data_IF_361447848125
#
_entry.id   IF_361447848125
#
_cell.length_a   1.000
_cell.length_b   1.000
_cell.length_c   1.000
_cell.angle_alpha   90.00
_cell.angle_beta   90.00
_cell.angle_gamma   90.00
#
_symmetry.space_group_name_H-M   'P 1'
#
loop_
_entity.id
_entity.type
_entity.pdbx_description
1 polymer ?
#
# COMPACT_ATOMS: atom_id res chain seq x y z
N UNK A 1 7.86 22.62 -18.35
CA UNK A 1 6.95 23.73 -18.26
C UNK A 1 6.92 23.22 -16.45
N UNK A 2 7.21 23.88 -15.63
CA UNK A 2 6.99 24.13 -14.12
C UNK A 2 6.19 23.04 -13.58
N UNK A 3 6.00 22.20 -13.06
CA UNK A 3 5.17 21.03 -12.35
C UNK A 3 3.41 21.76 -11.89
N UNK A 4 2.85 22.05 -12.06
CA UNK A 4 1.39 22.68 -11.50
C UNK A 4 1.26 22.52 -9.73
N UNK A 5 1.57 20.89 -9.92
CA UNK A 5 1.16 20.15 -9.18
C UNK A 5 2.49 19.29 -7.68
N UNK A 6 2.06 19.77 -7.01
CA UNK A 6 2.80 19.15 -5.67
C UNK A 6 2.14 18.37 -5.18
N UNK A 7 2.90 17.24 -4.75
CA UNK A 7 2.23 15.77 -4.35
C UNK A 7 2.69 15.60 -2.85
N UNK A 8 2.13 15.20 -2.03
CA UNK A 8 2.21 14.50 -0.74
C UNK A 8 1.66 13.19 -0.54
N UNK A 9 2.43 12.15 -0.50
CA UNK A 9 2.32 11.06 0.05
C UNK A 9 2.05 10.52 1.72
N UNK A 10 1.26 10.19 2.29
CA UNK A 10 1.29 9.92 3.38
C UNK A 10 1.78 8.29 4.27
N UNK A 11 2.76 8.19 4.49
CA UNK A 11 3.74 7.35 4.62
C UNK A 11 3.73 7.21 6.23
N UNK A 12 3.09 7.60 6.94
CA UNK A 12 3.60 7.90 8.90
C UNK A 12 2.70 7.03 9.62
N UNK A 13 1.59 6.09 9.22
CA UNK A 13 1.39 5.41 10.15
C UNK A 13 1.74 3.80 10.05
N UNK A 14 1.94 3.14 11.11
CA UNK A 14 2.31 2.01 11.46
C UNK A 14 1.11 1.08 10.96
N UNK A 15 0.14 1.00 10.94
CA UNK A 15 -0.83 -0.01 10.61
C UNK A 15 -0.71 -1.10 11.18
N UNK A 16 -1.53 -0.95 12.37
CA UNK A 16 -1.49 -1.77 13.38
C UNK A 16 -2.35 -3.44 12.98
N UNK A 17 -3.39 -2.89 12.12
CA UNK A 17 -4.08 -4.06 11.22
C UNK A 17 -3.21 -5.18 10.82
N UNK A 18 -1.66 -4.62 10.55
CA UNK A 18 -1.20 -5.62 9.49
C UNK A 18 -0.06 -6.04 10.94
N UNK A 19 -0.09 -5.74 12.20
CA UNK A 19 1.07 -6.73 12.89
C UNK A 19 0.45 -8.38 13.09
N UNK A 20 1.73 -8.91 13.06
CA UNK A 20 3.67 -8.18 13.38
C UNK A 20 3.85 -8.24 11.89
N UNK A 21 4.16 -7.36 10.82
CA UNK A 21 4.63 -7.34 9.73
C UNK A 21 4.75 -5.61 9.85
N UNK A 22 3.77 -5.00 10.99
CA UNK A 22 4.26 -3.10 10.69
C UNK A 22 5.26 -3.09 12.25
N UNK A 23 5.68 -4.50 12.82
CA UNK A 23 6.29 -4.51 13.93
C UNK A 23 7.80 -3.38 13.72
N UNK A 24 8.54 -3.70 12.85
CA UNK A 24 9.86 -3.27 12.39
C UNK A 24 9.75 -2.16 11.05
N UNK A 25 8.59 -2.08 10.61
CA UNK A 25 8.47 -0.93 9.39
C UNK A 25 7.14 -0.24 9.30
N UNK A 26 6.85 0.91 8.60
CA UNK A 26 5.41 1.29 8.34
C UNK A 26 4.79 0.73 7.33
N UNK A 27 3.18 0.80 7.42
CA UNK A 27 2.68 -0.38 6.62
C UNK A 27 2.98 -0.16 4.85
N UNK A 28 3.07 1.48 4.40
CA UNK A 28 3.60 1.80 3.53
C UNK A 28 4.97 0.58 3.17
N UNK A 29 6.12 0.60 3.71
CA UNK A 29 7.10 -0.50 3.75
C UNK A 29 6.88 -1.78 3.53
N UNK A 30 5.80 -2.26 3.45
CA UNK A 30 5.41 -3.91 3.96
C UNK A 30 5.88 -4.67 3.01
N UNK A 31 6.32 -5.48 1.95
CA UNK A 31 6.68 -6.49 1.12
C UNK A 31 5.10 -6.81 0.34
N UNK A 32 5.30 -6.52 -1.06
CA UNK A 32 4.01 -7.01 -1.47
C UNK A 32 4.17 -7.42 -3.12
N UNK A 33 3.55 -9.06 -3.37
CA UNK A 33 3.64 -9.30 -4.81
C UNK A 33 5.22 -9.71 -5.26
N UNK A 34 5.55 -10.40 -4.85
CA UNK A 34 7.32 -11.08 -4.51
C UNK A 34 8.03 -10.03 -4.66
N UNK A 35 7.88 -8.91 -4.66
CA UNK A 35 9.13 -7.79 -5.01
C UNK A 35 8.81 -6.72 -4.80
N UNK A 36 7.90 -5.91 -5.24
CA UNK A 36 7.56 -4.57 -4.23
C UNK A 36 7.25 -4.23 -3.12
N UNK A 37 6.74 -2.94 -2.61
CA UNK A 37 6.33 -2.97 -1.68
C UNK A 37 4.88 -2.05 -1.50
N UNK A 38 4.12 -2.12 -0.77
CA UNK A 38 3.16 -1.01 -1.14
C UNK A 38 3.15 0.43 -1.69
N UNK A 39 4.03 1.11 -1.15
CA UNK A 39 4.00 2.35 -1.14
C UNK A 39 4.65 2.52 -3.03
N UNK A 40 5.25 1.37 -3.55
CA UNK A 40 5.13 1.54 -4.78
C UNK A 40 4.77 1.52 -5.83
N UNK A 41 3.30 1.39 -5.30
CA UNK A 41 2.24 1.23 -6.78
C UNK A 41 1.71 2.69 -6.44
N UNK A 42 1.31 3.83 -5.44
CA UNK A 42 0.96 4.69 -5.30
C UNK A 42 2.41 5.77 -5.77
N UNK A 43 3.76 5.69 -5.59
CA UNK A 43 4.74 6.03 -6.29
C UNK A 43 4.94 5.98 -7.58
N UNK A 44 4.36 4.54 -8.44
CA UNK A 44 4.07 4.41 -9.81
C UNK A 44 2.81 5.01 -10.51
N UNK A 45 2.11 5.02 -9.93
CA UNK A 45 1.10 6.12 -10.67
C UNK A 45 0.78 7.50 -10.43
N UNK A 46 2.44 8.21 -9.76
CA UNK A 46 2.75 9.59 -9.85
C UNK A 46 3.71 9.50 -11.12
N UNK A 47 4.38 8.50 -11.06
CA UNK A 47 5.86 8.57 -12.24
C UNK A 47 4.56 8.43 -13.53
N UNK A 48 3.70 7.77 -13.83
CA UNK A 48 2.88 7.11 -15.05
C UNK A 48 2.26 8.54 -15.50
N UNK A 49 1.52 9.32 -14.23
CA UNK A 49 1.03 10.51 -14.28
C UNK A 49 1.33 11.76 -14.19
N UNK A 50 3.26 11.63 -14.88
CA UNK A 50 3.42 12.73 -15.17
C UNK A 50 4.01 13.87 -13.55
N UNK A 51 4.05 13.59 -12.72
CA UNK A 51 4.06 13.72 -11.22
C UNK A 51 5.43 14.02 -10.82
N UNK A 52 5.75 15.01 -10.74
CA UNK A 52 7.50 14.95 -10.87
C UNK A 52 7.96 15.81 -9.19
N UNK A 53 7.13 16.36 -8.56
CA UNK A 53 7.65 17.12 -7.41
C UNK A 53 6.73 16.06 -6.27
N UNK A 54 7.25 14.90 -5.43
CA UNK A 54 6.55 14.35 -4.19
C UNK A 54 7.36 14.61 -2.64
N UNK A 55 6.75 14.38 -1.86
CA UNK A 55 7.26 14.37 -0.56
C UNK A 55 6.51 13.55 -0.50
N UNK A 56 7.08 12.20 0.19
CA UNK A 56 6.38 11.21 0.88
C UNK A 56 7.00 12.01 2.93
N UNK A 57 6.00 12.08 3.12
CA UNK A 57 5.74 12.14 5.28
C UNK A 57 5.93 11.24 5.65
N UNK A 58 6.56 10.87 6.15
CA UNK A 58 7.15 9.96 7.36
C UNK A 58 7.43 9.66 8.45
N UNK A 59 6.76 9.26 9.43
CA UNK A 59 7.15 9.03 10.93
C UNK A 59 7.42 7.67 11.61
N UNK A 60 6.55 6.73 11.52
CA UNK A 60 7.09 5.21 12.21
C UNK A 60 7.84 4.82 11.70
N UNK A 61 8.90 4.04 12.23
CA UNK A 61 10.00 3.32 12.32
C UNK A 61 11.03 3.25 10.65
N UNK A 62 10.87 4.61 10.20
CA UNK A 62 11.07 5.00 8.54
C UNK A 62 12.48 4.54 8.07
N UNK A 63 13.34 4.56 8.62
CA UNK A 63 14.33 3.55 8.18
C UNK A 63 14.49 2.74 6.97
N UNK A 64 13.86 2.17 6.82
CA UNK A 64 13.61 0.91 5.85
C UNK A 64 12.72 1.54 4.44
N UNK A 65 12.25 2.51 4.69
CA UNK A 65 11.04 3.20 3.87
C UNK A 65 12.40 4.14 3.20
N UNK A 66 13.03 4.95 3.89
CA UNK A 66 13.83 5.94 3.59
C UNK A 66 14.93 5.44 2.42
N UNK A 67 15.55 4.01 3.51
CA UNK A 67 16.94 3.29 2.20
C UNK A 67 15.42 3.05 0.93
N UNK A 68 14.66 2.23 1.10
CA UNK A 68 14.12 1.86 -0.42
C UNK A 68 13.87 3.08 -1.16
N UNK A 69 13.00 4.47 -1.07
CA UNK A 69 13.32 5.09 -1.79
C UNK A 69 14.32 6.06 -2.66
N UNK A 70 15.35 5.72 -1.82
CA UNK A 70 17.04 6.50 -2.13
C UNK A 70 17.29 5.16 -3.08
N UNK A 71 17.31 3.82 -2.81
CA UNK A 71 17.74 2.80 -3.54
C UNK A 71 16.58 2.62 -4.77
N UNK A 72 15.48 2.26 -4.62
CA UNK A 72 14.71 2.71 -5.91
C UNK A 72 14.45 3.72 -6.65
N UNK A 73 13.78 4.80 -5.95
CA UNK A 73 13.23 5.91 -6.42
C UNK A 73 14.52 7.29 -6.61
N UNK A 74 15.31 7.14 -6.50
CA UNK A 74 16.15 8.17 -6.73
C UNK A 74 16.74 8.30 -8.01
N UNK A 75 15.46 8.52 -9.14
CA UNK A 75 15.61 8.54 -10.76
C UNK A 75 15.20 10.30 -11.11
N UNK A 76 15.12 10.96 -10.49
CA UNK A 76 14.26 12.07 -11.46
C UNK A 76 16.15 13.17 -11.14
N UNK A 77 15.38 14.32 -11.41
CA UNK A 77 17.01 14.83 -11.65
C UNK A 77 16.78 16.32 -10.98
N UNK A 78 17.39 16.62 -9.70
CA UNK A 78 16.96 17.64 -8.40
C UNK A 78 16.81 19.26 -9.49
N UNK A 79 17.83 19.31 -9.90
CA UNK A 79 18.82 20.23 -10.65
C UNK A 79 17.03 21.01 -12.00
N UNK A 80 16.52 19.80 -12.66
CA UNK A 80 15.51 20.34 -13.01
C UNK A 80 14.03 20.68 -12.17
N UNK A 81 14.08 20.62 -10.74
CA UNK A 81 13.45 20.90 -10.28
C UNK A 81 12.20 19.62 -9.69
N UNK A 82 12.35 18.16 -10.08
CA UNK A 82 12.14 17.16 -10.30
C UNK A 82 12.62 16.20 -8.77
N UNK A 83 11.73 15.90 -8.14
CA UNK A 83 11.68 15.00 -6.68
C UNK A 83 11.11 13.90 -6.53
N UNK A 84 11.38 12.79 -5.72
CA UNK A 84 11.01 12.13 -4.71
C UNK A 84 11.87 12.24 -2.95
N UNK A 85 11.33 13.10 -2.29
CA UNK A 85 12.00 13.09 -0.92
C UNK A 85 11.22 12.41 0.21
N UNK A 86 11.82 11.75 0.94
CA UNK A 86 11.05 11.46 2.27
C UNK A 86 11.13 12.60 3.07
N UNK A 87 10.07 13.55 3.68
CA UNK A 87 10.00 13.99 5.01
C UNK A 87 9.81 13.55 5.79
N UNK A 88 10.55 13.46 6.99
CA UNK A 88 10.68 12.71 8.57
C UNK A 88 9.96 13.86 9.11
N UNK A 89 8.99 13.22 10.16
CA UNK A 89 8.48 14.20 11.43
C UNK A 89 9.60 14.54 11.70
N UNK A 90 9.67 16.05 12.24
CA UNK A 90 10.37 17.33 12.48
C UNK A 90 10.24 17.85 13.83
N UNK A 91 9.01 17.65 14.62
CA UNK A 91 8.60 18.32 15.56
C UNK A 91 8.88 20.11 15.60
N UNK A 92 8.29 20.57 14.11
CA UNK A 92 7.95 22.07 13.84
C UNK A 92 7.28 23.10 14.94
N UNK A 93 6.60 22.32 14.95
CA UNK A 93 5.26 23.03 15.40
C UNK A 93 5.00 22.11 17.25
N UNK A 94 5.74 22.55 18.25
CA UNK A 94 5.99 22.22 19.81
C UNK A 94 6.78 21.19 19.42
N UNK A 95 6.71 20.15 20.44
CA UNK A 95 7.29 18.92 20.52
C UNK A 95 6.60 17.71 20.75
N UNK A 96 5.75 17.64 19.61
CA UNK A 96 4.39 16.48 19.21
C UNK A 96 5.33 15.87 18.07
N UNK A 97 5.05 14.73 17.47
CA UNK A 97 5.38 14.03 16.03
C UNK A 97 3.81 14.14 15.69
N UNK A 98 3.63 14.00 14.35
CA UNK A 98 2.35 13.84 13.79
C UNK A 98 1.04 12.96 14.12
N UNK A 99 0.44 13.75 14.79
CA UNK A 99 -1.05 13.18 15.60
C UNK A 99 -1.56 12.33 14.41
N UNK A 100 -2.21 13.08 12.99
CA UNK A 100 -2.72 12.19 12.14
C UNK A 100 -2.30 12.84 10.72
N UNK A 101 -3.39 12.75 9.84
CA UNK A 101 -2.67 12.92 8.20
C UNK A 101 -2.96 14.30 8.00
N UNK A 102 -3.58 14.84 8.62
CA UNK A 102 -4.05 16.67 8.59
C UNK A 102 -2.91 17.34 9.55
N UNK A 103 -2.48 17.08 10.32
CA UNK A 103 -1.26 17.41 11.77
C UNK A 103 -0.10 16.67 10.49
N UNK A 104 0.05 16.29 9.97
CA UNK A 104 1.02 15.52 8.96
C UNK A 104 1.10 17.10 7.77
N UNK A 105 0.59 17.16 7.08
CA UNK A 105 0.16 17.95 6.37
C UNK A 105 0.60 19.79 7.44
N UNK A 106 -0.19 20.26 7.77
CA UNK A 106 -0.07 21.68 9.06
C UNK A 106 1.57 21.56 9.25
N UNK A 107 2.30 20.38 10.09
CA UNK A 107 3.95 20.83 10.40
C UNK A 107 4.99 20.53 9.41
N UNK A 108 4.29 20.29 7.99
CA UNK A 108 5.00 20.51 6.87
C UNK A 108 4.31 21.80 5.76
N UNK A 109 3.29 22.23 6.36
CA UNK A 109 3.16 24.10 5.65
C UNK A 109 4.25 24.73 4.90
N UNK A 110 5.13 25.11 5.54
CA UNK A 110 5.68 25.54 5.29
C UNK A 110 6.60 24.93 3.50
N UNK A 111 6.33 24.06 3.17
CA UNK A 111 6.88 23.42 2.11
C UNK A 111 5.63 23.63 0.84
N UNK A 112 4.51 23.69 1.66
CA UNK A 112 3.22 24.26 0.41
C UNK A 112 3.97 25.62 0.32
N UNK A 113 4.25 26.43 1.16
CA UNK A 113 4.18 27.63 0.95
C UNK A 113 5.37 28.26 -0.08
N UNK A 114 6.46 27.41 0.17
CA UNK A 114 7.44 27.79 -0.86
C UNK A 114 7.16 27.23 -2.39
N UNK A 115 6.07 26.06 -2.64
CA UNK A 115 6.07 25.42 -3.86
C UNK A 115 5.49 26.41 -4.66
N UNK A 116 5.88 26.60 -6.06
CA UNK A 116 5.22 27.65 -7.00
C UNK A 116 3.85 26.70 -7.27
N UNK A 117 3.86 25.48 -6.86
CA UNK A 117 2.80 24.37 -7.58
C UNK A 117 1.04 25.54 -6.92
N UNK A 118 0.30 24.87 -7.82
CA UNK A 118 -1.21 25.63 -7.49
C UNK A 118 -2.09 24.58 -6.93
N UNK A 119 -1.79 23.34 -7.01
CA UNK A 119 -2.15 22.38 -6.70
C UNK A 119 -1.71 21.71 -5.90
N UNK A 120 -2.19 21.27 -4.84
CA UNK A 120 -1.64 20.29 -3.84
C UNK A 120 -2.73 18.52 -3.68
N UNK A 121 -1.25 17.26 -4.36
CA UNK A 121 -2.08 16.51 -4.55
C UNK A 121 -1.67 15.63 -3.17
N UNK A 122 -2.69 15.03 -2.50
CA UNK A 122 -2.47 14.55 -0.91
C UNK A 122 -3.16 13.09 -1.64
N UNK A 123 -2.32 12.02 -0.88
CA UNK A 123 -1.95 10.41 -1.19
C UNK A 123 -1.50 9.77 -0.33
N UNK A 124 -3.02 8.72 -0.24
CA UNK A 124 -2.64 7.64 0.94
C UNK A 124 -1.63 6.81 0.47
N UNK A 125 -0.17 6.54 0.90
CA UNK A 125 0.96 5.87 0.20
C UNK A 125 0.28 4.16 0.67
N UNK A 126 -0.57 3.66 1.31
CA UNK A 126 -1.01 2.64 1.72
C UNK A 126 -1.56 1.87 1.20
N UNK A 127 -1.76 1.64 0.26
CA UNK A 127 -3.12 0.88 -0.98
C UNK A 127 -2.09 0.17 -2.28
N UNK A 128 -3.13 -0.75 -2.42
CA UNK A 128 -2.55 -1.17 -3.77
C UNK A 128 -3.37 -0.90 -4.82
N UNK A 129 -3.19 -0.47 -5.97
CA UNK A 129 -3.86 -0.16 -6.75
C UNK A 129 -3.53 1.31 -7.79
N UNK A 130 -3.99 1.01 -9.20
CA UNK A 130 -3.59 1.93 -10.26
C UNK A 130 -4.51 3.02 -10.67
N UNK A 131 -3.89 4.19 -10.75
CA UNK A 131 -4.61 5.11 -11.10
C UNK A 131 -3.88 6.41 -11.50
N UNK A 132 -4.80 6.87 -12.57
CA UNK A 132 -4.01 7.80 -13.60
C UNK A 132 -4.33 9.45 -12.85
N UNK A 133 -3.76 9.56 -12.06
CA UNK A 133 -4.02 11.21 -11.39
C UNK A 133 -4.10 12.30 -12.24
N UNK A 134 -3.40 12.27 -13.41
CA UNK A 134 -3.37 13.27 -14.61
C UNK A 134 -4.97 13.89 -15.00
N UNK A 135 -5.85 12.59 -15.22
CA UNK A 135 -7.10 12.53 -15.09
C UNK A 135 -7.60 13.56 -13.42
N UNK A 136 -7.50 13.09 -12.38
CA UNK A 136 -8.09 13.46 -11.40
C UNK A 136 -7.93 15.26 -11.14
N UNK A 137 -6.59 15.34 -11.70
CA UNK A 137 -6.60 17.01 -11.31
C UNK A 137 -7.06 17.75 -12.27
N UNK A 138 -6.94 16.78 -13.95
CA UNK A 138 -7.92 17.80 -14.81
C UNK A 138 -9.07 17.72 -14.63
N UNK A 139 -10.00 16.99 -13.88
CA UNK A 139 -11.58 17.20 -13.27
C UNK A 139 -11.62 18.30 -12.54
N UNK A 140 -10.61 17.78 -11.28
CA UNK A 140 -10.20 19.20 -10.65
C UNK A 140 -10.34 20.64 -11.11
N UNK A 141 -9.60 20.82 -12.13
CA UNK A 141 -9.14 21.96 -12.90
C UNK A 141 -10.36 22.51 -13.30
N UNK A 142 -11.36 21.49 -14.30
CA UNK A 142 -12.06 21.70 -15.23
C UNK A 142 -13.96 22.28 -14.18
N UNK A 143 -14.08 21.64 -12.85
CA UNK A 143 -14.62 21.46 -11.93
C UNK A 143 -14.55 23.31 -11.34
N UNK A 144 -13.54 23.75 -10.91
CA UNK A 144 -13.07 24.84 -10.46
C UNK A 144 -13.11 24.06 -9.24
N UNK A 145 -13.75 23.40 -8.41
CA UNK A 145 -13.47 22.72 -7.20
C UNK A 145 -12.09 23.44 -6.07
N UNK A 146 -12.50 23.48 -4.95
CA UNK A 146 -11.58 23.92 -3.90
C UNK A 146 -10.65 22.62 -3.76
N UNK A 147 -11.83 21.26 -3.29
CA UNK A 147 -11.29 20.17 -3.36
C UNK A 147 -11.89 19.30 -3.87
N UNK A 148 -11.00 17.69 -4.80
CA UNK A 148 -11.94 16.95 -5.35
C UNK A 148 -10.72 15.68 -5.21
N UNK A 149 -12.01 14.75 -4.80
CA UNK A 149 -11.93 13.48 -3.85
C UNK A 149 -11.77 12.25 -4.98
N UNK A 150 -10.98 11.50 -4.66
CA UNK A 150 -11.37 10.05 -5.48
C UNK A 150 -12.24 9.64 -4.92
N UNK A 151 -13.13 8.68 -5.60
CA UNK A 151 -14.65 8.73 -4.56
C UNK A 151 -14.93 6.78 -5.76
N UNK A 152 -15.30 5.50 -4.80
CA UNK A 152 -15.51 4.16 -5.36
C UNK A 152 -16.60 4.04 -4.79
N UNK A 153 -17.42 2.85 -5.49
CA UNK A 153 -18.46 2.12 -4.81
C UNK A 153 -18.12 1.51 -3.30
N UNK A 154 -18.75 1.68 -2.71
CA UNK A 154 -18.60 0.92 -1.02
C UNK A 154 -18.48 -0.64 -1.59
N UNK A 155 -19.49 -1.22 -2.08
CA UNK A 155 -19.71 -2.56 -2.21
C UNK A 155 -18.50 -3.49 -3.40
N UNK A 156 -17.47 -2.19 -3.75
CA UNK A 156 -16.54 -2.75 -4.52
C UNK A 156 -15.38 -3.60 -3.67
N UNK A 157 -14.74 -5.45 -3.94
CA UNK A 157 -14.28 -6.00 -3.26
C UNK A 157 -12.85 -4.79 -2.88
N UNK A 158 -11.99 -5.18 -1.80
CA UNK A 158 -10.75 -4.48 -0.64
C UNK A 158 -11.72 -3.11 -0.23
N UNK A 159 -12.75 -2.81 0.16
CA UNK A 159 -13.73 -1.81 1.17
C UNK A 159 -13.30 -1.87 2.43
N UNK A 160 -12.35 -1.61 3.10
CA UNK A 160 -12.47 -1.48 4.53
C UNK A 160 -13.27 -0.64 4.90
N UNK A 161 -12.85 0.18 6.29
CA UNK A 161 -13.85 1.28 6.87
C UNK A 161 -13.15 2.40 6.07
N UNK A 162 -13.82 2.97 5.32
CA UNK A 162 -13.38 4.45 4.75
C UNK A 162 -14.66 5.32 4.58
N UNK A 163 -14.16 6.63 5.10
CA UNK A 163 -15.64 7.82 5.42
C UNK A 163 -16.20 7.65 4.12
N UNK A 164 -17.41 7.57 4.30
CA UNK A 164 -18.62 7.16 3.13
C UNK A 164 -18.67 8.94 2.73
N UNK A 165 -19.19 8.52 1.16
CA UNK A 165 -19.31 10.07 0.82
C UNK A 165 -20.57 9.88 -0.10
N UNK A 166 -21.53 10.90 0.39
CA UNK A 166 -22.79 11.52 -0.50
C UNK A 166 -23.08 12.25 -1.27
N UNK A 167 -23.27 12.40 -2.51
CA UNK A 167 -22.74 13.02 -4.05
C UNK A 167 -23.66 13.23 -4.39
N UNK A 168 -24.26 14.44 -4.67
CA UNK A 168 -25.34 14.66 -5.96
C UNK A 168 -25.06 13.87 -7.62
N UNK A 169 -26.04 14.36 -8.12
CA UNK A 169 -25.85 13.79 -9.49
C UNK A 169 -24.78 14.52 -10.76
N UNK A 170 -24.07 15.03 -10.24
CA UNK A 170 -23.24 16.51 -10.76
C UNK A 170 -21.83 15.94 -9.90
N UNK A 171 -21.88 14.66 -9.08
CA UNK A 171 -20.57 14.62 -8.23
C UNK A 171 -20.34 15.61 -7.54
N UNK A 172 -21.13 16.95 -6.93
CA UNK A 172 -21.20 17.71 -5.85
C UNK A 172 -20.77 16.45 -4.60
N UNK A 173 -20.21 17.05 -4.02
CA UNK A 173 -20.19 16.07 -2.33
C UNK A 173 -20.99 17.27 -1.66
N UNK A 174 -22.17 16.41 -1.12
CA UNK A 174 -22.87 17.24 -0.03
C UNK A 174 -22.67 16.89 1.22
N UNK A 175 -21.91 15.66 1.51
CA UNK A 175 -21.61 15.14 3.07
C UNK A 175 -20.57 13.71 3.01
N UNK A 176 -19.47 14.07 4.07
CA UNK A 176 -18.58 13.29 4.43
C UNK A 176 -18.70 12.68 5.86
N UNK A 177 -18.68 10.86 5.85
CA UNK A 177 -19.17 10.73 7.49
C UNK A 177 -17.94 9.84 8.08
N UNK A 178 -17.76 9.92 8.83
CA UNK A 178 -16.72 8.76 9.60
C UNK A 178 -17.19 7.32 9.14
N UNK A 179 -16.16 6.72 9.10
CA UNK A 179 -15.95 5.06 8.85
C UNK A 179 -17.16 4.38 10.19
N UNK A 180 -18.31 4.39 9.76
CA UNK A 180 -19.09 3.15 10.52
C UNK A 180 -18.56 1.75 11.04
N UNK A 181 -17.98 1.54 12.51
CA UNK A 181 -17.48 0.12 12.46
C UNK A 181 -18.80 -1.44 12.18
N UNK A 182 -19.88 -0.43 12.21
CA UNK A 182 -21.19 -1.69 11.83
C UNK A 182 -21.26 -1.57 9.99
N UNK A 183 -20.58 -2.24 9.40
CA UNK A 183 -21.44 -1.80 8.32
C UNK A 183 -22.60 -2.55 7.76
N UNK A 184 -23.18 -2.85 8.76
CA UNK A 184 -24.70 -3.91 8.51
C UNK A 184 -25.65 -2.63 9.23
N UNK A 185 -25.21 -1.47 9.46
CA UNK A 185 -26.45 -0.52 10.19
C UNK A 185 -26.48 1.15 9.03
N UNK A 186 -25.53 0.93 7.92
CA UNK A 186 -25.63 1.81 6.89
C UNK A 186 -27.41 1.27 5.65
N UNK A 187 -27.96 1.84 5.22
CA UNK A 187 -28.78 1.17 4.74
C UNK A 187 -28.08 0.91 3.42
N UNK A 188 -28.95 -0.14 1.77
CA UNK A 188 -28.39 -0.70 1.39
C UNK A 188 -28.57 -0.17 0.12
N UNK A 189 -28.00 1.77 0.04
CA UNK A 189 -28.05 2.46 -1.31
C UNK A 189 -26.70 1.84 -2.22
N UNK A 190 -27.46 1.49 -3.47
CA UNK A 190 -26.66 0.91 -4.39
C UNK A 190 -25.92 1.32 -4.87
N UNK A 191 -25.79 3.13 -4.14
CA UNK A 191 -24.75 4.11 -5.22
C UNK A 191 -23.74 4.65 -3.51
N UNK A 192 -23.81 3.99 -2.69
CA UNK A 192 -23.07 4.66 -1.78
C UNK A 192 -21.16 4.75 -1.62
N UNK A 193 -20.98 5.79 -1.73
CA UNK A 193 -19.53 5.65 -2.08
C UNK A 193 -18.45 6.21 -1.01
N UNK A 194 -17.53 5.94 -1.28
CA UNK A 194 -16.51 5.81 -0.08
C UNK A 194 -15.40 6.48 -0.48
N UNK A 195 -14.24 7.34 0.26
CA UNK A 195 -13.25 7.82 -0.15
C UNK A 195 -11.94 6.83 0.04
N UNK A 196 -10.62 7.28 -0.84
CA UNK A 196 -9.66 6.47 -1.70
C UNK A 196 -8.42 7.00 -1.00
N UNK A 197 -8.54 8.16 -0.31
CA UNK A 197 -7.57 8.31 0.97
C UNK A 197 -6.61 9.37 -0.64
N UNK A 198 -7.43 9.72 -1.39
CA UNK A 198 -6.37 10.13 -2.98
C UNK A 198 -7.29 12.21 -2.91
N UNK A 199 -6.95 12.76 -2.59
CA UNK A 199 -7.56 14.21 -2.81
C UNK A 199 -6.72 15.50 -3.48
N UNK A 200 -7.01 16.22 -4.27
CA UNK A 200 -6.31 17.17 -4.94
C UNK A 200 -7.53 18.40 -4.73
N UNK A 201 -5.84 19.44 -3.66
CA UNK A 201 -6.63 20.79 -3.64
C UNK A 201 -6.33 21.98 -4.32
N UNK A 202 -7.05 23.13 -4.12
CA UNK A 202 -6.53 24.23 -4.17
C UNK A 202 -5.53 24.43 -3.59
N UNK A 203 -3.98 24.57 -3.81
CA UNK A 203 -3.20 25.23 -2.73
C UNK A 203 -3.96 26.33 -1.55
N UNK A 204 -4.34 27.49 -2.00
CA UNK A 204 -5.02 28.52 -1.68
C UNK A 204 -5.88 28.20 -0.43
N UNK A 205 -6.88 27.46 -1.10
CA UNK A 205 -8.16 26.87 -0.20
C UNK A 205 -7.17 26.19 0.96
N UNK A 206 -6.72 25.12 0.67
CA UNK A 206 -5.64 23.89 1.66
C UNK A 206 -5.26 25.05 2.85
N UNK A 207 -4.16 25.88 2.72
CA UNK A 207 -3.34 26.85 3.17
C UNK A 207 -4.43 27.43 4.52
N UNK A 208 -5.42 28.25 3.70
CA UNK A 208 -6.92 28.85 4.33
C UNK A 208 -7.47 27.57 5.56
N UNK A 209 -7.52 26.63 4.99
CA UNK A 209 -8.09 25.20 5.90
C UNK A 209 -7.25 24.59 7.17
N UNK A 210 -6.06 24.45 6.81
CA UNK A 210 -4.57 24.43 7.96
C UNK A 210 -4.46 25.59 9.18
N UNK A 211 -5.10 27.00 8.36
CA UNK A 211 -5.34 27.85 9.81
C UNK A 211 -6.68 27.84 10.92
N UNK A 212 -7.44 26.89 10.19
CA UNK A 212 -8.55 26.82 10.89
C UNK A 212 -8.24 25.62 11.53
N UNK A 213 -7.50 24.42 11.07
CA UNK A 213 -7.16 22.98 11.38
C UNK A 213 -7.52 22.89 12.83
N UNK A 214 -8.33 21.81 13.24
CA UNK A 214 -8.93 20.66 14.58
C UNK A 214 -7.70 20.55 15.61
N UNK A 215 -7.47 20.13 16.31
CA UNK A 215 -6.64 20.37 17.85
C UNK A 215 -5.86 18.59 17.83
N UNK A 216 -6.90 18.08 17.36
CA UNK A 216 -7.45 16.17 17.81
C UNK A 216 -5.75 15.16 17.18
N UNK A 217 -6.07 14.45 17.61
CA UNK A 217 -4.92 13.02 17.38
C UNK A 217 -5.73 12.39 16.05
N UNK A 218 -4.95 12.22 15.10
CA UNK A 218 -6.26 10.99 14.55
C UNK A 218 -6.34 11.78 13.31
N UNK A 219 -7.05 12.74 13.54
CA UNK A 219 -7.86 13.62 11.87
C UNK A 219 -7.56 13.19 10.74
N UNK A 220 -9.09 12.62 10.30
CA UNK A 220 -9.12 12.96 8.63
C UNK A 220 -9.72 13.40 8.33
N UNK A 221 -8.84 13.93 7.00
CA UNK A 221 -9.06 14.57 6.00
C UNK A 221 -9.78 14.66 5.28
N UNK A 222 -10.86 13.66 5.23
CA UNK A 222 -12.25 13.76 4.70
C UNK A 222 -13.08 14.55 5.71
N UNK A 223 -13.26 13.80 6.79
CA UNK A 223 -14.23 14.02 8.37
C UNK A 223 -13.91 15.38 8.61
N UNK A 224 -12.48 15.85 8.97
CA UNK A 224 -12.58 16.62 10.02
C UNK A 224 -12.38 17.74 9.31
N UNK A 225 -11.53 18.19 7.80
CA UNK A 225 -11.18 19.07 6.85
C UNK A 225 -11.97 19.60 6.09
N UNK A 226 -12.68 18.35 5.49
CA UNK A 226 -13.30 18.75 4.76
C UNK A 226 -15.01 18.87 4.96
N UNK A 227 -15.69 18.19 5.34
CA UNK A 227 -17.10 17.81 5.47
C UNK A 227 -17.28 19.24 6.52
N UNK A 228 -16.76 19.94 7.56
CA UNK A 228 -16.98 21.06 7.87
C UNK A 228 -17.40 22.58 6.87
N UNK A 229 -16.64 22.47 5.90
CA UNK A 229 -16.24 23.47 4.90
C UNK A 229 -17.62 22.65 3.63
N UNK A 230 -17.97 22.01 3.55
CA UNK A 230 -18.98 21.88 2.36
C UNK A 230 -20.16 22.82 2.02
N UNK A 231 -20.50 23.25 2.98
CA UNK A 231 -21.55 24.93 3.18
C UNK A 231 -21.07 25.89 2.28
N UNK A 232 -19.16 26.14 2.45
CA UNK A 232 -18.98 27.30 1.44
C UNK A 232 -17.66 27.04 0.79
N UNK A 233 -17.57 25.78 0.48
CA UNK A 233 -16.34 25.34 -0.81
C UNK A 233 -17.22 24.00 -1.65
N UNK A 234 -16.90 24.47 -2.49
CA UNK A 234 -17.02 23.26 -3.80
C UNK A 234 -16.26 22.21 -3.98
N UNK A 235 -16.75 21.30 -3.18
CA UNK A 235 -16.13 19.61 -3.41
C UNK A 235 -16.78 19.05 -4.35
N UNK A 236 -15.67 18.56 -5.23
CA UNK A 236 -16.25 17.35 -5.85
C UNK A 236 -15.65 15.92 -6.14
N UNK A 237 -16.54 14.80 -6.76
CA UNK A 237 -16.10 13.63 -6.66
C UNK A 237 -15.36 13.45 -7.77
N UNK A 238 -14.44 12.63 -7.79
CA UNK A 238 -14.04 12.32 -9.37
C UNK A 238 -13.93 10.10 -8.71
N UNK A 239 -14.85 9.47 -10.06
CA UNK A 239 -14.80 8.13 -9.84
C UNK A 239 -14.33 7.58 -10.27
N UNK A 240 -13.45 6.80 -9.61
CA UNK A 240 -12.54 5.77 -9.65
C UNK A 240 -12.79 4.67 -10.61
N UNK A 241 -12.22 3.81 -11.39
CA UNK A 241 -12.30 2.68 -12.37
C UNK A 241 -13.21 3.61 -13.57
N UNK A 242 -13.26 4.92 -14.07
CA UNK A 242 -13.95 5.55 -15.24
C UNK A 242 -13.29 5.00 -16.63
N UNK A 243 -13.75 4.97 -17.56
CA UNK A 243 -13.11 4.76 -18.63
C UNK A 243 -11.85 5.66 -19.42
N UNK A 244 -12.16 7.01 -18.46
CA UNK A 244 -10.60 7.77 -18.93
C UNK A 244 -9.57 7.83 -18.08
N UNK A 245 -8.26 7.66 -19.44
CA UNK A 245 -7.35 7.92 -18.17
C UNK A 245 -6.27 6.84 -18.95
N UNK A 246 -5.15 6.46 -18.74
CA UNK A 246 -4.16 5.45 -19.50
C UNK A 246 -4.30 3.84 -19.08
N UNK A 247 -4.72 3.62 -17.79
CA UNK A 247 -4.96 2.70 -17.22
C UNK A 247 -6.20 1.69 -17.49
N UNK A 248 -5.94 0.20 -17.86
CA UNK A 248 -6.99 -0.39 -17.70
C UNK A 248 -7.93 -0.35 -16.88
N UNK A 249 -9.31 -0.34 -17.13
CA UNK A 249 -10.26 -0.30 -15.66
C UNK A 249 -10.56 -1.15 -15.10
N UNK A 250 -9.45 -2.35 -14.37
CA UNK A 250 -9.45 -3.39 -13.72
C UNK A 250 -10.09 -2.79 -12.32
N UNK A 251 -10.29 -1.65 -11.54
CA UNK A 251 -11.16 -0.95 -10.74
C UNK A 251 -10.79 -1.67 -9.27
N UNK A 252 -9.78 -2.13 -9.13
CA UNK A 252 -8.81 -2.71 -8.38
C UNK A 252 -8.27 -1.29 -7.51
N UNK A 253 -8.98 -1.98 -5.55
CA UNK A 253 -8.10 -1.15 -4.95
C UNK A 253 -8.59 -1.81 -3.74
N UNK A 254 -7.06 -1.82 -3.10
CA UNK A 254 -7.24 -2.93 -1.67
C UNK A 254 -6.42 -1.96 -0.60
N UNK A 255 -6.86 -1.58 0.34
CA UNK A 255 -6.32 -0.94 1.39
C UNK A 255 -5.05 -1.46 2.43
N UNK A 256 -5.41 -2.88 2.12
CA UNK A 256 -4.49 -3.91 3.66
C UNK A 256 -4.62 -3.38 4.81
N UNK A 257 -6.18 -3.88 5.58
CA UNK A 257 -6.37 -2.71 6.51
C UNK A 257 -6.32 -3.87 7.60
N UNK A 258 -6.02 -5.42 7.10
CA UNK A 258 -5.97 -6.81 7.92
C UNK A 258 -4.66 -7.48 7.60
N UNK A 259 -3.79 -8.64 8.44
CA UNK A 259 -3.77 -9.77 7.68
C UNK A 259 -4.55 -10.30 6.36
N UNK A 260 -5.20 -10.95 6.96
CA UNK A 260 -6.70 -11.84 6.18
C UNK A 260 -6.07 -10.56 4.48
N UNK A 261 -6.90 -9.47 4.57
CA UNK A 261 -6.57 -8.62 3.47
C UNK A 261 -5.19 -8.52 2.51
N UNK A 262 -4.08 -8.27 3.65
CA UNK A 262 -3.34 -8.72 2.83
C UNK A 262 -2.62 -9.78 1.88
N UNK A 263 -2.99 -11.26 2.78
CA UNK A 263 -3.17 -12.28 2.18
C UNK A 263 -3.74 -12.57 1.22
N UNK A 264 -4.95 -11.99 1.45
CA UNK A 264 -5.99 -12.11 -0.33
C UNK A 264 -5.41 -11.54 -1.57
N UNK A 265 -5.04 -10.10 -0.80
CA UNK A 265 -4.72 -9.22 -2.36
C UNK A 265 -3.11 -9.67 -3.08
N UNK A 266 -3.01 -10.52 -2.03
CA UNK A 266 -1.22 -11.13 -2.75
C UNK A 266 -1.70 -12.25 -3.10
N UNK A 267 -2.16 -13.70 -2.58
CA UNK A 267 -3.02 -14.47 -3.18
C UNK A 267 -4.04 -14.83 -4.35
N UNK A 268 -4.62 -13.32 -4.62
CA UNK A 268 -4.73 -12.89 -5.96
C UNK A 268 -4.16 -12.67 -7.39
N UNK A 269 -3.23 -12.37 -7.23
CA UNK A 269 -2.28 -12.50 -8.35
C UNK A 269 -1.68 -13.54 -8.56
N UNK A 270 -1.92 -14.58 -8.46
CA UNK A 270 -2.00 -16.36 -8.65
C UNK A 270 -3.33 -16.51 -9.13
N UNK A 271 -4.13 -15.96 -9.66
CA UNK A 271 -5.72 -16.08 -10.47
C UNK A 271 -5.29 -16.01 -11.33
N UNK A 272 -5.92 -16.96 -12.78
CA UNK A 272 -5.85 -17.08 -14.08
C UNK A 272 -6.10 -15.48 -14.31
N UNK A 273 -6.99 -15.27 -14.03
CA UNK A 273 -7.54 -13.77 -14.60
C UNK A 273 -7.26 -12.97 -13.27
N UNK A 274 -5.64 -12.38 -12.66
CA UNK A 274 -5.75 -11.36 -11.44
C UNK A 274 -6.77 -10.16 -11.16
N UNK A 275 -6.87 -10.29 -10.03
CA UNK A 275 -7.87 -8.49 -10.03
C UNK A 275 -6.97 -6.82 -10.32
N UNK A 276 -5.47 -7.59 -10.17
CA UNK A 276 -4.42 -6.47 -10.92
C UNK A 276 -3.35 -7.07 -11.47
N UNK A 277 -3.27 -7.24 -12.80
CA UNK A 277 -2.04 -7.25 -13.68
C UNK A 277 -0.98 -6.84 -13.78
N UNK A 278 0.35 -7.00 -12.61
CA UNK A 278 0.93 -6.94 -12.64
C UNK A 278 2.24 -6.97 -13.91
N UNK A 279 1.77 -7.33 -15.05
CA UNK A 279 2.53 -7.42 -16.19
C UNK A 279 1.96 -6.90 -17.21
N UNK A 280 1.13 -5.82 -16.96
CA UNK A 280 0.82 -4.22 -17.55
C UNK A 280 1.87 -3.59 -18.06
N UNK A 281 2.49 -3.94 -19.50
CA UNK A 281 3.75 -3.09 -19.54
C UNK A 281 3.66 -1.56 -19.77
N UNK A 282 2.78 -1.01 -20.06
CA UNK A 282 2.56 0.59 -20.32
C UNK A 282 1.79 0.94 -18.64
N UNK A 283 1.64 0.49 -17.40
CA UNK A 283 1.66 0.52 -16.50
C UNK A 283 2.52 0.35 -15.36
N UNK A 284 3.93 -0.02 -15.75
CA UNK A 284 4.60 -1.04 -14.84
C UNK A 284 5.05 -0.57 -13.67
N UNK A 285 4.90 -1.09 -12.80
CA UNK A 285 5.52 -0.66 -10.99
C UNK A 285 6.87 -0.90 -10.45
N UNK A 286 7.57 0.19 -10.89
CA UNK A 286 8.89 0.35 -10.38
C UNK A 286 8.95 -0.02 -8.92
N UNK A 287 10.14 -0.66 -8.62
CA UNK A 287 10.98 -0.96 -7.51
C UNK A 287 11.90 -1.25 -7.63
N UNK A 288 12.84 -1.18 -6.26
CA UNK A 288 14.08 -1.16 -5.96
C UNK A 288 14.51 -3.00 -6.37
N UNK A 289 15.58 -2.90 -6.97
CA UNK A 289 15.74 -5.22 -7.69
C UNK A 289 17.38 -4.81 -7.51
N UNK A 290 17.65 -5.52 -5.69
CA UNK A 290 18.76 -6.15 -5.91
C UNK A 290 19.58 -6.71 -7.43
N UNK A 291 20.85 -6.73 -7.00
CA UNK A 291 21.50 -7.98 -8.33
C UNK A 291 21.46 -8.94 -7.72
N UNK A 292 20.53 -9.82 -7.88
CA UNK A 292 20.46 -11.35 -7.51
C UNK A 292 20.44 -12.49 -8.86
N UNK A 293 21.25 -13.26 -8.56
CA UNK A 293 20.96 -14.57 -9.94
C UNK A 293 19.28 -14.73 -10.13
N UNK A 294 19.23 -15.44 -11.03
CA UNK A 294 17.63 -15.83 -11.65
C UNK A 294 17.31 -16.94 -10.37
N UNK A 295 16.05 -17.01 -10.48
CA UNK A 295 15.30 -17.80 -9.70
C UNK A 295 15.68 -19.62 -10.25
N UNK A 296 16.12 -20.55 -9.97
CA UNK A 296 16.32 -21.99 -10.11
C UNK A 296 15.60 -22.71 -9.11
N UNK A 297 15.01 -24.20 -9.82
CA UNK A 297 15.14 -25.38 -9.71
C UNK A 297 16.35 -26.55 -9.75
N UNK A 298 16.51 -27.26 -8.78
CA UNK A 298 17.58 -28.25 -8.41
C UNK A 298 17.07 -29.62 -7.86
N UNK A 299 17.71 -30.49 -8.56
CA UNK A 299 17.46 -31.94 -7.82
C UNK A 299 17.83 -31.63 -6.06
N UNK A 300 17.06 -32.78 -5.06
CA UNK A 300 17.75 -32.48 -3.73
C UNK A 300 18.97 -33.36 -4.02
N UNK A 301 19.86 -32.76 -2.63
CA UNK A 301 20.63 -33.45 -3.38
C UNK A 301 21.24 -34.88 -1.95
N UNK A 302 19.85 -35.16 -1.19
CA UNK A 302 19.88 -36.82 -0.72
C UNK A 302 18.56 -37.49 -1.14
N UNK A 303 17.80 -36.67 -2.10
CA UNK A 303 16.91 -37.04 -2.17
C UNK A 303 16.47 -37.77 -4.18
N UNK A 304 17.55 -37.03 -4.53
CA UNK A 304 17.53 -36.81 -5.98
C UNK A 304 16.28 -36.50 -6.13
N UNK A 305 15.37 -36.10 -5.38
CA UNK A 305 13.68 -35.43 -6.00
C UNK A 305 13.80 -34.32 -6.92
N UNK A 306 13.51 -34.01 -7.70
CA UNK A 306 13.00 -32.49 -8.85
C UNK A 306 12.40 -31.88 -7.80
N UNK A 307 13.12 -30.54 -7.94
CA UNK A 307 12.58 -28.95 -7.12
C UNK A 307 11.53 -28.78 -7.93
N UNK A 308 10.24 -28.67 -7.28
CA UNK A 308 8.99 -28.26 -8.48
C UNK A 308 8.21 -27.02 -7.72
N UNK A 309 7.76 -26.54 -8.69
CA UNK A 309 6.93 -24.99 -8.36
C UNK A 309 5.47 -25.45 -9.43
N UNK A 310 4.51 -24.94 -8.81
CA UNK A 310 2.96 -25.13 -9.72
C UNK A 310 2.26 -23.69 -8.97
N UNK A 311 2.13 -22.66 -9.88
CA UNK A 311 0.92 -21.53 -10.11
C UNK A 311 1.53 -21.02 -8.64
N UNK A 312 2.71 -20.19 -8.37
CA UNK A 312 3.99 -20.10 -7.35
C UNK A 312 4.26 -18.67 -8.19
N UNK A 313 4.88 -17.70 -7.80
CA UNK A 313 5.61 -16.52 -8.09
C UNK A 313 7.12 -16.67 -7.52
N UNK A 314 7.74 -16.68 -8.14
CA UNK A 314 9.44 -16.63 -7.91
C UNK A 314 10.18 -15.48 -8.14
N UNK A 315 10.66 -14.48 -6.65
CA UNK A 315 11.78 -13.84 -7.16
C UNK A 315 13.51 -14.32 -7.34
N UNK A 316 14.16 -13.21 -7.79
CA UNK A 316 15.31 -13.67 -7.84
C UNK A 316 16.23 -13.94 -6.95
N UNK A 317 17.32 -14.78 -7.01
CA UNK A 317 17.90 -15.79 -6.28
C UNK A 317 17.27 -16.77 -5.33
N UNK A 318 16.22 -17.02 -5.74
CA UNK A 318 15.05 -17.67 -4.68
C UNK A 318 15.87 -19.46 -5.17
N UNK A 319 16.10 -20.60 -4.62
CA UNK A 319 16.38 -21.83 -5.29
C UNK A 319 15.26 -23.15 -3.86
N UNK A 320 14.80 -23.47 -5.05
CA UNK A 320 14.35 -25.09 -5.03
C UNK A 320 15.07 -26.40 -5.24
N UNK A 321 15.37 -26.94 -3.85
CA UNK A 321 16.40 -28.25 -4.02
C UNK A 321 15.82 -29.37 -3.59
N UNK A 322 14.99 -29.89 -4.60
CA UNK A 322 14.02 -31.37 -4.00
C UNK A 322 13.24 -30.97 -3.15
N UNK A 323 12.70 -30.20 -3.11
CA UNK A 323 11.51 -29.44 -2.40
C UNK A 323 10.53 -29.15 -3.29
N UNK A 324 8.87 -29.19 -2.69
CA UNK A 324 7.72 -28.93 -3.91
C UNK A 324 6.78 -27.39 -3.34
N UNK A 325 6.67 -26.22 -4.28
CA UNK A 325 6.19 -24.94 -3.88
C UNK A 325 4.76 -25.10 -4.41
N UNK A 326 3.45 -25.04 -4.21
CA UNK A 326 2.14 -24.86 -4.86
C UNK A 326 1.39 -23.33 -3.99
N UNK A 327 1.27 -22.80 -4.96
CA UNK A 327 0.50 -21.53 -4.85
C UNK A 327 1.04 -20.61 -4.56
N UNK A 328 2.41 -20.22 -3.90
CA UNK A 328 3.05 -19.71 -3.50
C UNK A 328 3.78 -18.22 -3.79
N UNK A 329 3.96 -16.86 -3.03
CA UNK A 329 4.49 -16.04 -3.43
C UNK A 329 6.12 -16.08 -2.39
N UNK A 330 6.90 -16.02 -3.48
CA UNK A 330 8.26 -16.29 -2.66
C UNK A 330 8.86 -15.44 -3.45
N UNK A 331 9.70 -14.23 -2.06
CA UNK A 331 10.57 -13.40 -2.35
C UNK A 331 12.15 -13.26 -2.39
N UNK A 332 12.85 -12.27 -3.02
CA UNK A 332 14.33 -12.78 -3.37
C UNK A 332 14.95 -13.47 -2.09
N UNK A 333 15.65 -14.54 -2.73
CA UNK A 333 16.62 -15.48 -1.81
C UNK A 333 16.24 -16.54 -1.19
N UNK A 334 14.56 -16.59 -1.63
CA UNK A 334 14.40 -17.71 -0.74
C UNK A 334 14.89 -18.84 -0.88
N UNK A 335 14.97 -19.50 0.15
CA UNK A 335 15.66 -21.34 0.06
C UNK A 335 14.79 -22.36 0.54
N UNK A 336 14.10 -23.46 -0.58
CA UNK A 336 13.24 -24.13 -0.32
C UNK A 336 14.38 -25.58 -0.19
N UNK A 337 14.59 -26.22 0.55
CA UNK A 337 15.69 -27.69 0.89
C UNK A 337 14.68 -28.83 0.70
N UNK A 338 15.17 -30.08 0.78
CA UNK A 338 15.10 -31.11 0.33
C UNK A 338 13.91 -31.98 1.09
N UNK A 339 12.53 -32.44 0.04
CA UNK A 339 11.65 -33.02 0.47
C UNK A 339 10.94 -31.66 1.62
N UNK A 340 11.19 -30.51 1.34
CA UNK A 340 10.09 -29.23 2.09
C UNK A 340 9.01 -29.33 1.51
N UNK A 341 7.60 -28.82 1.99
CA UNK A 341 6.67 -28.67 1.26
C UNK A 341 5.81 -27.22 1.53
N UNK A 342 5.66 -26.12 0.52
CA UNK A 342 4.98 -24.90 0.84
C UNK A 342 3.90 -24.96 0.12
N UNK A 343 3.14 -24.66 0.68
CA UNK A 343 1.65 -24.41 -0.19
C UNK A 343 0.84 -23.23 0.43
N UNK A 344 -0.46 -22.57 -0.39
CA UNK A 344 -0.72 -21.53 -0.50
C UNK A 344 0.00 -20.44 0.82
N UNK A 345 1.59 -19.99 0.35
CA UNK A 345 2.49 -19.22 1.65
C UNK A 345 2.52 -18.22 1.08
N UNK A 346 2.96 -17.27 1.98
CA UNK A 346 4.25 -15.67 1.24
C UNK A 346 5.38 -15.85 2.18
N UNK A 347 6.64 -16.27 1.72
CA UNK A 347 7.69 -16.28 2.16
C UNK A 347 8.99 -14.90 1.71
N UNK A 348 9.40 -14.31 2.60
CA UNK A 348 9.33 -12.84 2.26
C UNK A 348 11.41 -13.19 2.54
N UNK A 349 11.85 -11.56 2.31
CA UNK A 349 13.43 -12.08 1.62
C UNK A 349 14.17 -12.93 2.65
N UNK A 350 15.18 -13.97 1.92
CA UNK A 350 15.99 -14.73 2.86
C UNK A 350 15.72 -15.66 3.72
N UNK A 351 14.31 -16.06 3.62
CA UNK A 351 13.66 -17.07 4.14
C UNK A 351 14.14 -18.63 3.68
N UNK A 352 14.53 -19.32 4.64
CA UNK A 352 15.02 -20.56 4.43
C UNK A 352 13.74 -21.44 5.38
N UNK A 353 13.66 -22.80 4.05
CA UNK A 353 12.87 -23.63 4.65
C UNK A 353 13.60 -24.80 4.90
N UNK A 354 13.45 -25.24 5.95
CA UNK A 354 14.41 -26.72 5.91
C UNK A 354 14.14 -27.80 5.76
N UNK A 355 14.51 -29.08 5.37
CA UNK A 355 14.79 -29.97 4.84
C UNK A 355 12.92 -30.90 5.61
N UNK A 356 12.52 -31.37 5.03
CA UNK A 356 11.35 -32.49 5.47
C UNK A 356 10.25 -30.97 5.78
N UNK A 357 10.52 -29.77 5.87
CA UNK A 357 9.15 -29.05 6.49
C UNK A 357 8.40 -28.75 5.63
N UNK A 358 7.33 -28.55 6.23
CA UNK A 358 5.55 -28.34 5.52
C UNK A 358 4.86 -27.04 5.84
N UNK A 359 4.94 -26.49 5.23
CA UNK A 359 3.87 -25.19 5.87
C UNK A 359 2.66 -25.07 4.56
N UNK A 360 1.63 -23.77 5.61
CA UNK A 360 0.70 -24.42 4.99
C UNK A 360 0.11 -22.87 5.06
N UNK A 361 -0.68 -22.24 4.24
CA UNK A 361 -1.08 -20.53 4.54
C UNK A 361 -0.93 -19.48 5.35
N UNK A 362 0.86 -19.68 5.13
CA UNK A 362 2.16 -18.83 5.82
C UNK A 362 2.21 -17.66 5.54
N UNK A 363 2.20 -16.49 6.52
CA UNK A 363 3.59 -15.82 5.85
C UNK A 363 4.73 -15.54 7.06
N UNK A 364 5.75 -15.52 6.40
CA UNK A 364 7.42 -15.90 6.87
C UNK A 364 7.92 -14.45 6.53
N UNK A 365 7.98 -14.14 7.72
CA UNK A 365 9.07 -12.86 7.62
C UNK A 365 10.21 -12.80 7.01
N UNK A 366 11.20 -11.61 6.76
CA UNK A 366 12.51 -11.55 5.86
C UNK A 366 13.28 -12.40 7.47
N UNK A 367 14.39 -13.12 6.97
CA UNK A 367 15.72 -13.51 7.40
C UNK A 367 15.17 -14.84 8.55
N UNK A 368 13.96 -15.42 8.46
CA UNK A 368 13.72 -16.43 9.11
C UNK A 368 14.21 -18.30 8.42
N UNK A 369 14.90 -18.80 9.65
CA UNK A 369 15.16 -19.77 9.26
C UNK A 369 13.98 -21.33 10.05
N UNK A 370 13.22 -22.20 8.75
CA UNK A 370 12.83 -22.95 9.56
C UNK A 370 13.40 -24.24 9.65
N UNK A 371 13.14 -25.12 10.60
CA UNK A 371 14.25 -25.65 10.78
C UNK A 371 13.56 -27.48 10.00
N UNK A 372 14.65 -28.32 9.97
CA UNK A 372 14.22 -29.28 9.32
C UNK A 372 12.60 -30.12 10.19
N UNK A 373 12.03 -30.81 9.23
CA UNK A 373 10.89 -31.01 9.71
C UNK A 373 9.52 -30.40 10.76
N UNK A 374 9.64 -29.15 10.35
CA UNK A 374 8.71 -28.13 11.18
C UNK A 374 7.49 -28.26 10.50
N UNK A 375 6.67 -27.99 10.69
CA UNK A 375 4.71 -28.10 10.65
C UNK A 375 4.25 -26.47 10.86
N UNK A 376 3.84 -26.02 10.18
CA UNK A 376 3.20 -24.62 10.18
C UNK A 376 1.88 -24.48 9.47
N UNK A 377 0.84 -23.94 9.82
CA UNK A 377 -0.19 -24.04 9.79
C UNK A 377 -0.94 -25.33 9.30
N UNK A 378 -0.76 -26.10 10.29
CA UNK A 378 -1.61 -27.50 10.26
C UNK A 378 -2.20 -27.89 11.78
N UNK A 379 -1.93 -27.31 12.64
CA UNK A 379 -2.70 -27.26 13.97
C UNK A 379 -2.73 -25.94 14.59
N UNK A 380 -4.16 -25.25 14.28
CA UNK A 380 -4.20 -23.91 14.67
C UNK A 380 -3.79 -23.52 16.08
N UNK A 381 -4.48 -24.77 17.31
CA UNK A 381 -3.54 -24.21 18.66
C UNK A 381 -2.17 -24.43 19.00
N UNK A 382 -1.64 -25.12 18.58
CA UNK A 382 -0.35 -25.19 18.18
C UNK A 382 0.45 -23.85 17.94
N UNK A 383 -0.05 -23.34 16.71
CA UNK A 383 0.55 -22.24 15.93
C UNK A 383 -0.27 -20.67 16.51
N UNK A 384 -1.31 -20.55 17.48
CA UNK A 384 -1.72 -19.92 18.47
C UNK A 384 -0.64 -19.60 19.44
N UNK A 385 -0.39 -20.61 19.89
CA UNK A 385 0.58 -20.39 21.46
C UNK A 385 2.31 -19.66 21.04
N UNK A 386 2.67 -19.83 19.61
CA UNK A 386 3.64 -19.82 18.91
C UNK A 386 3.82 -18.53 18.12
N UNK A 387 2.59 -18.08 16.93
CA UNK A 387 2.76 -17.21 16.26
C UNK A 387 1.64 -16.56 16.41
N UNK A 388 1.13 -15.30 15.63
CA UNK A 388 -0.26 -14.66 15.28
C UNK A 388 -0.89 -15.08 13.91
N UNK A 389 -2.01 -15.88 14.71
CA UNK A 389 -2.80 -16.13 13.65
C UNK A 389 -4.01 -15.42 13.13
N UNK A 390 -4.07 -15.06 12.40
CA UNK A 390 -5.27 -14.29 11.52
C UNK A 390 -6.74 -14.87 11.88
N UNK A 391 -8.30 -14.38 11.79
CA UNK A 391 -9.62 -14.66 12.22
C UNK A 391 -9.79 -16.14 11.27
N UNK A 392 -8.81 -15.62 9.50
CA UNK A 392 -9.15 -16.88 8.32
C UNK A 392 -8.18 -18.14 8.11
N UNK A 393 -7.14 -17.85 9.64
CA UNK A 393 -6.39 -19.16 9.48
C UNK A 393 -5.46 -19.09 9.37
N UNK A 394 -4.77 -17.61 8.76
CA UNK A 394 -2.83 -17.24 7.96
C UNK A 394 -2.66 -16.98 9.21
N UNK A 395 -1.55 -18.30 9.19
CA UNK A 395 -0.29 -18.21 10.33
C UNK A 395 1.09 -17.11 10.08
N UNK A 396 1.33 -16.14 10.72
CA UNK A 396 2.23 -15.21 10.54
C UNK A 396 3.42 -15.40 11.45
N UNK A 397 4.60 -15.81 11.37
CA UNK A 397 5.87 -15.85 11.97
C UNK A 397 6.61 -14.58 11.75
N UNK A 398 6.96 -14.16 12.74
CA UNK A 398 7.38 -12.62 13.19
C UNK A 398 8.97 -13.13 12.69
N UNK A 399 9.48 -11.75 12.40
CA UNK A 399 11.00 -11.46 11.95
C UNK A 399 11.46 -11.92 13.45
N UNK A 400 12.65 -12.28 13.38
CA UNK A 400 13.99 -12.73 13.87
C UNK A 400 13.01 -14.37 15.34
N UNK A 401 12.24 -14.65 14.82
CA UNK A 401 11.72 -15.32 15.57
C UNK A 401 12.61 -16.42 15.43
N UNK A 402 12.75 -17.26 16.74
CA UNK A 402 13.84 -18.58 17.11
C UNK A 402 13.32 -19.68 17.27
N UNK A 403 13.09 -20.53 16.87
CA UNK A 403 12.56 -22.08 16.65
C UNK A 403 12.79 -22.81 17.91
#
# INVERSE_FOLDING_TARGET
MPSHTLTLVLAAKRGTGLDPLTLHRPKAAVPFGGKFRVIDFTLANCLHSGLRQVLVLTQYKSHSLHKHLRDGWSIFNPELGDFITPVPAQQREGLNWYGGPGDAIRQNRYLLERSAASEVLVLAGEAIYRMDYAELIRAHRESGAQVTLAVRGRREPGSSVQPLVMADQDSRILGLTAPQADAAAVPPADDALATMGVYCFDKSWLLSVLDQGGEGPDEDLGVDWIAPHLGTALACGYRFGGERGRVTPDRYWCDLASIDAYYQANMGLLRAEPPLDLYQADWNIRTYQGQYPPARTVPGAVSGTEGIFVNSMLAAGTVISGGGVNHCILFTRVGVRDGAIVDASILFDGVVVGEGAHLRTCIIEKDVRIPPKERIGFDRKQDQERFTVSPQGVVVVPKGYRF
#
